data_IF_159610132957
#
_entry.id   IF_159610132957
#
_cell.length_a   1.000
_cell.length_b   1.000
_cell.length_c   1.000
_cell.angle_alpha   90.00
_cell.angle_beta   90.00
_cell.angle_gamma   90.00
#
_symmetry.space_group_name_H-M   'P 1'
#
loop_
_entity.id
_entity.type
_entity.pdbx_description
1 polymer ?
#
# COMPACT_ATOMS: atom_id res chain seq x y z
N UNK A 1 46.04 38.11 -0.89
CA UNK A 1 47.31 36.44 -1.72
C UNK A 1 46.88 35.40 -1.07
N UNK A 2 46.82 34.80 0.31
CA UNK A 2 47.52 33.48 0.90
C UNK A 2 45.43 33.04 0.42
N UNK A 3 44.54 33.61 0.83
CA UNK A 3 43.09 33.25 0.67
C UNK A 3 42.88 33.07 -0.96
N UNK A 4 43.66 33.62 -1.55
CA UNK A 4 43.36 33.33 -3.39
C UNK A 4 43.89 32.52 -3.48
N UNK A 5 44.75 31.74 -3.04
CA UNK A 5 45.40 30.59 -3.36
C UNK A 5 45.12 29.35 -2.69
N UNK A 6 44.53 29.75 -1.49
CA UNK A 6 43.62 28.36 -0.98
C UNK A 6 42.14 28.48 -1.93
N UNK A 7 41.74 29.30 -2.47
CA UNK A 7 40.66 29.19 -3.11
C UNK A 7 41.05 28.74 -4.49
N UNK A 8 42.04 29.46 -5.25
CA UNK A 8 42.54 28.25 -6.19
C UNK A 8 42.68 27.16 -6.34
N UNK A 9 43.81 26.97 -5.54
CA UNK A 9 44.01 25.49 -5.35
C UNK A 9 42.37 24.14 -4.89
N UNK A 10 41.32 24.79 -4.03
CA UNK A 10 40.17 24.08 -4.25
C UNK A 10 39.49 23.81 -5.41
N UNK A 11 39.52 25.29 -5.91
CA UNK A 11 38.48 25.68 -7.43
C UNK A 11 39.34 24.70 -8.50
N UNK A 12 40.65 24.90 -9.06
CA UNK A 12 41.24 24.28 -9.64
C UNK A 12 42.50 23.31 -9.53
N UNK A 13 42.07 22.85 -8.68
CA UNK A 13 43.13 21.24 -8.56
C UNK A 13 44.04 20.84 -9.67
N UNK A 14 45.60 21.36 -9.42
CA UNK A 14 46.05 20.40 -10.70
C UNK A 14 46.46 19.03 -10.57
N UNK A 15 44.98 18.23 -11.29
CA UNK A 15 45.14 17.22 -11.24
C UNK A 15 45.78 16.80 -12.64
N UNK A 16 47.49 16.99 -12.01
CA UNK A 16 48.22 16.16 -12.76
C UNK A 16 48.44 14.95 -12.72
N UNK A 17 48.38 14.02 -13.92
CA UNK A 17 48.89 12.85 -13.81
C UNK A 17 48.74 12.04 -12.50
N UNK A 18 47.61 11.25 -12.21
CA UNK A 18 47.52 9.80 -11.27
C UNK A 18 46.07 10.09 -10.08
N UNK A 19 45.25 10.80 -10.48
CA UNK A 19 44.37 11.24 -10.10
C UNK A 19 42.73 10.74 -10.83
N UNK A 20 42.98 10.14 -11.91
CA UNK A 20 42.07 9.26 -12.84
C UNK A 20 40.90 8.19 -12.79
N UNK A 21 42.94 7.46 -12.02
CA UNK A 21 42.29 5.83 -11.62
C UNK A 21 41.39 6.17 -10.08
N UNK A 22 41.79 7.35 -9.18
CA UNK A 22 40.86 6.86 -8.13
C UNK A 22 39.55 7.75 -8.64
N UNK A 23 39.29 8.79 -9.48
CA UNK A 23 38.16 9.45 -9.78
C UNK A 23 37.51 8.56 -10.54
N UNK A 24 37.63 7.22 -11.64
CA UNK A 24 37.12 5.79 -11.74
C UNK A 24 36.82 5.00 -10.80
N UNK A 25 37.81 4.67 -9.81
CA UNK A 25 37.26 4.12 -8.85
C UNK A 25 35.88 4.88 -7.90
N UNK A 26 36.30 6.23 -7.73
CA UNK A 26 34.96 6.38 -7.18
C UNK A 26 34.12 6.32 -7.94
N UNK A 27 33.28 6.25 -9.43
CA UNK A 27 32.38 6.42 -9.99
C UNK A 27 32.17 4.90 -10.10
N UNK A 28 32.76 3.67 -10.19
CA UNK A 28 32.30 2.38 -10.01
C UNK A 28 31.92 2.38 -8.60
N UNK A 29 32.35 2.63 -7.64
CA UNK A 29 31.83 2.48 -6.11
C UNK A 29 30.72 3.04 -6.12
N UNK A 30 30.56 4.28 -6.62
CA UNK A 30 28.94 5.12 -6.45
C UNK A 30 28.16 4.61 -7.35
N UNK A 31 28.03 3.80 -8.46
CA UNK A 31 27.68 2.86 -9.67
C UNK A 31 27.06 1.51 -8.83
N UNK A 32 28.25 1.04 -7.73
CA UNK A 32 27.94 -0.29 -6.95
C UNK A 32 26.81 0.10 -6.11
N UNK A 33 27.07 0.95 -5.30
CA UNK A 33 26.39 1.45 -4.10
C UNK A 33 25.11 2.12 -4.62
N UNK A 34 25.11 2.81 -6.03
CA UNK A 34 23.06 2.83 -6.34
C UNK A 34 22.81 1.54 -6.59
N UNK A 35 23.22 0.64 -7.53
CA UNK A 35 22.55 -0.76 -7.88
C UNK A 35 22.10 -0.98 -6.67
N UNK A 36 23.47 -1.47 -5.35
CA UNK A 36 23.28 -2.03 -4.43
C UNK A 36 21.43 -1.87 -3.16
N UNK A 37 21.55 -0.46 -3.33
CA UNK A 37 20.62 0.48 -2.82
C UNK A 37 19.54 0.06 -3.67
N UNK A 38 19.38 0.13 -4.89
CA UNK A 38 18.21 -0.37 -6.10
C UNK A 38 18.20 -1.83 -5.54
N UNK A 39 18.91 -2.70 -5.49
CA UNK A 39 18.62 -4.20 -5.13
C UNK A 39 18.23 -4.12 -3.50
N UNK A 40 18.54 -3.68 -2.61
CA UNK A 40 18.28 -3.53 -1.14
C UNK A 40 16.87 -2.83 -1.09
N UNK A 41 16.48 -1.76 -2.08
CA UNK A 41 15.11 -1.49 -2.11
C UNK A 41 14.25 -2.68 -2.29
N UNK A 42 14.49 -3.51 -3.82
CA UNK A 42 13.86 -4.12 -3.99
C UNK A 42 13.39 -5.92 -3.32
N UNK A 43 14.72 -5.99 -2.50
CA UNK A 43 14.48 -7.41 -1.84
C UNK A 43 14.11 -7.14 -0.43
N UNK A 44 14.16 -6.40 -0.21
CA UNK A 44 13.75 -6.13 1.23
C UNK A 44 12.42 -5.33 1.57
N UNK A 45 12.04 -6.02 2.01
CA UNK A 45 10.34 -6.27 2.71
C UNK A 45 10.31 -5.67 3.40
N UNK A 46 11.29 -5.20 4.66
CA UNK A 46 10.96 -4.58 6.19
C UNK A 46 11.06 -2.70 5.58
N UNK A 47 11.97 -2.70 4.33
CA UNK A 47 12.07 -1.24 4.37
C UNK A 47 10.53 -0.36 3.66
N UNK A 48 10.27 -1.32 3.23
CA UNK A 48 8.80 -1.14 2.48
C UNK A 48 8.04 -0.83 3.42
N UNK A 49 7.84 -1.61 4.35
CA UNK A 49 7.23 -1.35 5.46
C UNK A 49 7.29 -0.13 6.45
N UNK A 50 8.81 -0.06 6.18
CA UNK A 50 8.53 1.58 7.23
C UNK A 50 8.91 2.78 6.26
N UNK A 51 8.86 2.46 4.94
CA UNK A 51 8.75 3.86 4.19
C UNK A 51 7.17 3.87 3.99
N UNK A 52 6.32 3.15 3.96
CA UNK A 52 4.64 3.10 3.44
C UNK A 52 4.11 4.02 4.59
N UNK A 53 4.60 3.97 6.13
CA UNK A 53 4.10 4.13 7.29
C UNK A 53 4.12 5.85 7.33
N UNK A 54 5.66 6.60 6.52
CA UNK A 54 5.74 8.27 6.28
C UNK A 54 4.96 8.61 5.15
N UNK A 55 4.68 8.02 4.06
CA UNK A 55 3.99 8.20 2.85
C UNK A 55 2.62 8.10 2.98
N UNK A 56 2.39 6.97 3.65
CA UNK A 56 0.94 6.93 3.97
C UNK A 56 0.49 8.51 4.57
N UNK A 57 1.25 8.97 5.53
CA UNK A 57 0.77 10.42 6.50
C UNK A 57 0.71 11.09 5.34
N UNK A 58 1.61 11.61 4.55
CA UNK A 58 1.67 12.23 3.78
C UNK A 58 0.59 12.04 2.82
N UNK A 59 0.20 11.34 2.11
CA UNK A 59 -0.81 10.67 0.98
C UNK A 59 -1.85 11.06 1.87
N UNK A 60 -2.03 10.72 2.72
CA UNK A 60 -3.69 10.54 3.64
C UNK A 60 -4.04 11.87 4.18
N UNK A 61 -3.34 12.70 3.83
CA UNK A 61 -3.83 14.42 3.85
C UNK A 61 -5.04 15.35 3.15
N UNK A 62 -4.72 14.10 2.12
CA UNK A 62 -6.51 14.44 1.37
C UNK A 62 -6.22 13.58 0.52
N UNK A 63 -7.06 12.43 0.51
CA UNK A 63 -7.39 11.16 -0.26
C UNK A 63 -8.79 12.04 -1.35
N UNK A 64 -8.37 12.85 -2.48
CA UNK A 64 -9.27 13.45 -3.79
C UNK A 64 -10.70 12.42 -3.53
N UNK A 65 -10.81 11.57 -3.59
CA UNK A 65 -12.13 10.65 -4.07
C UNK A 65 -12.56 10.13 -2.76
N UNK A 66 -12.86 10.77 -1.49
CA UNK A 66 -13.58 10.22 -0.24
C UNK A 66 -15.37 10.28 -1.12
N UNK A 67 -15.58 11.31 -1.28
CA UNK A 67 -16.96 11.57 -2.31
C UNK A 67 -17.40 10.40 -3.02
N UNK A 68 -16.10 9.66 -3.80
CA UNK A 68 -16.34 8.42 -4.43
C UNK A 68 -16.47 7.34 -3.80
N UNK A 69 -15.99 7.08 -2.97
CA UNK A 69 -16.09 6.33 -1.96
C UNK A 69 -17.07 6.00 -1.03
N UNK A 70 -17.87 7.03 -0.43
CA UNK A 70 -19.09 7.34 0.24
C UNK A 70 -20.38 6.40 -1.00
N UNK A 71 -20.40 7.74 -2.18
CA UNK A 71 -20.98 7.08 -3.36
C UNK A 71 -21.19 5.53 -3.59
N UNK A 72 -19.68 4.57 -3.98
CA UNK A 72 -19.68 3.62 -4.03
C UNK A 72 -20.42 2.86 -2.83
N UNK A 73 -19.71 3.17 -1.73
CA UNK A 73 -20.24 2.69 -0.60
C UNK A 73 -22.23 1.93 -0.33
N UNK A 74 -22.27 3.61 -0.04
CA UNK A 74 -23.87 3.63 -0.12
C UNK A 74 -24.16 3.16 -1.22
N UNK A 75 -23.87 2.95 -2.75
CA UNK A 75 -24.58 1.81 -3.73
C UNK A 75 -24.46 0.49 -3.09
N UNK A 76 -23.69 -0.22 -2.79
CA UNK A 76 -23.20 -1.50 -2.05
C UNK A 76 -24.32 -1.98 -1.10
N UNK A 77 -24.41 -0.87 0.08
CA UNK A 77 -25.41 -1.13 1.08
C UNK A 77 -26.91 -0.96 0.08
N UNK A 78 -27.29 -0.39 -0.82
CA UNK A 78 -28.54 -0.53 -1.48
C UNK A 78 -28.67 -1.94 -1.95
N UNK A 79 -28.18 -2.11 -2.70
CA UNK A 79 -27.46 -3.46 -3.40
C UNK A 79 -27.80 -4.68 -2.52
N UNK A 80 -27.36 -4.89 -1.58
CA UNK A 80 -27.72 -6.08 -0.02
C UNK A 80 -28.60 -5.82 0.33
N UNK A 81 -29.63 -5.34 0.29
CA UNK A 81 -30.80 -5.25 0.79
C UNK A 81 -32.19 -5.69 -0.13
N UNK A 82 -31.76 -6.24 -1.47
CA UNK A 82 -32.49 -6.47 -2.62
C UNK A 82 -32.85 -8.15 -2.82
N UNK A 83 -31.72 -8.94 -2.58
CA UNK A 83 -31.97 -9.97 -2.49
C UNK A 83 -31.02 -10.99 -2.10
N UNK A 84 -30.84 -12.20 -1.74
CA UNK A 84 -29.42 -12.82 -1.59
C UNK A 84 -28.50 -12.63 -3.00
N UNK A 85 -28.74 -12.67 -3.64
CA UNK A 85 -27.93 -13.09 -5.10
C UNK A 85 -27.15 -11.66 -4.96
N UNK A 86 -27.70 -10.46 -4.89
CA UNK A 86 -27.51 -9.20 -4.94
C UNK A 86 -26.60 -8.72 -3.58
N UNK A 87 -26.58 -9.72 -2.42
CA UNK A 87 -26.22 -9.52 -1.60
C UNK A 87 -24.94 -10.01 -1.28
N UNK A 88 -24.85 -11.11 -1.85
CA UNK A 88 -23.47 -12.26 -1.81
C UNK A 88 -23.07 -11.30 -3.51
N UNK A 89 -23.14 -10.32 -4.41
CA UNK A 89 -22.25 -9.77 -5.11
C UNK A 89 -22.11 -8.37 -4.66
N UNK A 90 -23.11 -7.88 -3.14
CA UNK A 90 -22.44 -6.41 -2.36
C UNK A 90 -20.90 -6.86 -1.73
N UNK A 91 -21.46 -8.17 -1.39
CA UNK A 91 -20.10 -8.90 -0.60
C UNK A 91 -18.82 -8.83 -1.13
N UNK A 92 -18.80 -9.23 -2.48
CA UNK A 92 -17.69 -9.02 -3.46
C UNK A 92 -17.36 -7.90 -3.73
N UNK A 93 -18.25 -7.19 -4.24
CA UNK A 93 -17.97 -5.20 -4.46
C UNK A 93 -17.19 -4.69 -3.32
N UNK A 94 -17.68 -4.97 -1.93
CA UNK A 94 -16.96 -4.28 -0.54
C UNK A 94 -15.37 -5.13 -0.86
N UNK A 95 -15.49 -6.22 -0.75
CA UNK A 95 -13.95 -7.03 -0.77
C UNK A 95 -13.16 -6.08 -1.98
N UNK A 96 -13.75 -5.97 -3.40
CA UNK A 96 -12.63 -5.41 -4.39
C UNK A 96 -12.75 -3.90 -4.17
N UNK A 97 -13.39 -3.20 -2.82
CA UNK A 97 -13.49 -1.73 -2.97
C UNK A 97 -12.31 -1.54 -1.86
N UNK A 98 -12.35 -1.89 -0.89
CA UNK A 98 -11.32 -2.58 -0.16
C UNK A 98 -9.93 -2.42 -0.88
N UNK A 99 -9.87 -3.47 -1.74
CA UNK A 99 -8.54 -3.92 -2.00
C UNK A 99 -8.42 -2.97 -3.28
N UNK A 100 -8.94 -2.15 -3.84
CA UNK A 100 -8.71 -0.73 -4.70
C UNK A 100 -8.36 0.33 -3.68
N UNK A 101 -8.66 0.35 -2.41
CA UNK A 101 -8.13 1.52 -1.84
C UNK A 101 -6.99 1.22 -0.97
N UNK A 102 -6.73 -0.14 -0.78
CA UNK A 102 -5.19 -0.39 -0.08
C UNK A 102 -4.20 -0.31 -1.32
N UNK A 103 -4.45 -0.70 -2.63
CA UNK A 103 -3.61 -0.56 -3.62
C UNK A 103 -3.17 1.22 -4.26
N UNK A 104 -4.61 1.96 -3.77
CA UNK A 104 -4.10 3.20 -3.58
C UNK A 104 -3.42 3.92 -2.66
N UNK A 105 -3.51 3.44 -1.86
CA UNK A 105 -2.73 4.14 -0.31
C UNK A 105 -1.72 3.13 -0.53
N UNK A 106 -0.89 2.67 -1.39
CA UNK A 106 0.20 2.04 -1.56
C UNK A 106 0.59 0.60 -1.33
N UNK A 107 -0.44 -0.20 -0.50
CA UNK A 107 -0.26 -1.87 -0.29
C UNK A 107 0.47 -2.55 -1.41
N UNK A 108 1.31 -3.15 -1.15
CA UNK A 108 1.94 -3.56 -2.32
C UNK A 108 1.55 -5.75 -1.52
N UNK A 109 1.30 -6.07 -3.02
CA UNK A 109 0.73 -7.47 -2.90
C UNK A 109 0.13 -8.09 -4.02
N UNK A 110 0.21 -9.14 -4.58
CA UNK A 110 -0.61 -9.44 -5.98
C UNK A 110 -2.03 -9.80 -5.37
N UNK A 111 -2.43 -10.32 -4.64
CA UNK A 111 -3.71 -10.19 -3.90
C UNK A 111 -4.36 -9.59 -2.48
N UNK A 112 -5.23 -9.59 -2.53
CA UNK A 112 -5.58 -8.74 -1.03
C UNK A 112 -5.02 -9.73 0.30
N UNK A 113 -5.57 -10.87 -0.14
CA UNK A 113 -4.97 -11.55 1.19
C UNK A 113 -3.29 -10.88 1.49
N UNK A 114 -2.05 -10.97 0.50
CA UNK A 114 -0.76 -11.05 0.45
C UNK A 114 -0.79 -9.41 1.16
N UNK A 115 -1.90 -8.21 0.59
CA UNK A 115 -1.56 -6.93 1.94
C UNK A 115 -1.90 -6.89 2.79
N UNK A 116 -3.20 -7.73 3.00
CA UNK A 116 -3.50 -7.88 4.31
C UNK A 116 -2.89 -8.53 5.50
N UNK A 117 -1.82 -9.38 4.97
CA UNK A 117 -0.65 -10.26 5.80
C UNK A 117 -0.18 -10.05 6.43
N UNK A 118 0.42 -8.31 6.24
CA UNK A 118 1.73 -7.68 6.83
C UNK A 118 1.55 -6.75 7.96
N UNK A 119 0.03 -6.57 7.62
CA UNK A 119 -0.54 -5.62 8.48
C UNK A 119 -0.94 -5.47 9.88
N UNK A 120 -0.45 -5.04 10.78
CA UNK A 120 -0.46 -4.97 12.00
C UNK A 120 -1.98 -4.16 12.37
N UNK A 121 -2.72 -4.79 13.62
CA UNK A 121 -3.64 -3.77 14.52
C UNK A 121 -3.72 -2.52 14.57
N UNK A 122 -2.48 -2.27 14.65
CA UNK A 122 -1.96 -0.24 14.75
C UNK A 122 -2.70 0.39 13.38
N UNK A 123 -2.57 -0.45 12.11
CA UNK A 123 -2.52 0.04 10.99
C UNK A 123 -4.18 0.07 10.50
N UNK A 124 -4.20 -1.23 11.20
CA UNK A 124 -6.09 -1.28 10.81
C UNK A 124 -6.68 -2.43 11.57
N UNK A 125 -7.46 -1.60 12.66
CA UNK A 125 -7.78 -2.00 14.23
C UNK A 125 -8.52 -3.34 13.92
N UNK A 126 -9.57 -3.20 12.79
CA UNK A 126 -10.59 -4.84 12.79
C UNK A 126 -9.53 -5.73 11.29
N UNK A 127 -8.51 -5.53 11.23
CA UNK A 127 -7.86 -6.72 10.33
C UNK A 127 -7.99 -7.94 10.61
N UNK A 128 -8.47 -8.75 12.03
CA UNK A 128 -8.54 -10.12 12.05
C UNK A 128 -9.93 -10.35 11.48
N UNK A 129 -10.87 -9.58 11.21
CA UNK A 129 -12.44 -9.53 11.15
C UNK A 129 -12.16 -9.45 9.44
N UNK A 130 -11.41 -8.66 8.94
CA UNK A 130 -11.12 -8.20 7.02
C UNK A 130 -11.00 -9.58 7.18
N UNK A 131 -9.89 -10.36 7.56
CA UNK A 131 -9.04 -11.47 7.03
C UNK A 131 -10.20 -12.91 6.92
N UNK A 132 -11.02 -13.00 7.55
CA UNK A 132 -11.83 -13.61 8.15
C UNK A 132 -13.19 -13.65 6.66
N UNK A 133 -13.77 -11.94 6.64
CA UNK A 133 -14.55 -11.77 5.74
C UNK A 133 -13.50 -12.05 4.27
N UNK A 134 -13.13 -11.56 3.86
CA UNK A 134 -11.93 -12.21 2.62
C UNK A 134 -12.57 -13.65 2.99
N UNK A 135 -11.92 -14.65 3.36
CA UNK A 135 -12.13 -15.76 3.14
C UNK A 135 -13.99 -16.13 3.62
N UNK A 136 -14.30 -15.89 3.84
CA UNK A 136 -16.26 -16.20 3.47
C UNK A 136 -15.91 -15.67 1.85
N UNK A 137 -15.90 -14.23 1.40
CA UNK A 137 -16.22 -14.04 -0.15
C UNK A 137 -15.00 -14.69 -0.81
N UNK A 138 -13.55 -15.94 -0.81
CA UNK A 138 -13.35 -16.74 -1.81
C UNK A 138 -14.57 -17.93 -1.49
N UNK A 139 -14.33 -18.53 0.02
CA UNK A 139 -15.53 -19.65 -0.17
C UNK A 139 -17.10 -19.57 -0.97
N UNK A 140 -17.74 -18.08 -1.14
CA UNK A 140 -18.78 -17.68 -2.05
C UNK A 140 -18.77 -18.18 -3.02
N UNK A 141 -17.41 -17.93 -4.22
CA UNK A 141 -17.20 -17.84 -5.11
C UNK A 141 -16.61 -18.93 -5.65
N UNK A 142 -15.83 -19.48 -4.85
CA UNK A 142 -15.20 -21.21 -4.85
C UNK A 142 -16.24 -22.05 -5.36
N UNK A 143 -17.29 -22.05 -4.45
CA UNK A 143 -18.41 -22.78 -3.24
C UNK A 143 -19.72 -22.13 -3.87
N UNK A 144 -19.86 -22.81 -5.45
CA UNK A 144 -21.79 -22.05 -5.73
C UNK A 144 -22.98 -22.55 -4.72
N UNK A 145 -22.96 -23.97 -4.21
CA UNK A 145 -24.27 -24.19 -2.79
C UNK A 145 -23.45 -23.54 -1.44
N UNK A 146 -22.49 -22.53 -1.34
CA UNK A 146 -22.74 -21.35 -0.52
C UNK A 146 -23.40 -21.10 -0.22
N UNK A 147 -24.40 -21.70 0.85
CA UNK A 147 -25.03 -20.73 1.45
C UNK A 147 -25.13 -19.79 2.60
N UNK A 148 -24.82 -18.18 2.79
CA UNK A 148 -24.67 -17.58 3.54
C UNK A 148 -25.59 -16.72 4.05
N UNK A 149 -26.10 -16.65 5.33
CA UNK A 149 -27.44 -16.17 5.93
C UNK A 149 -27.38 -14.66 5.92
N UNK A 150 -28.99 -14.58 5.68
CA UNK A 150 -28.80 -12.60 5.74
C UNK A 150 -28.49 -12.05 7.11
N UNK A 151 -27.74 -12.30 8.02
CA UNK A 151 -27.22 -11.77 9.48
C UNK A 151 -25.70 -11.73 9.56
N UNK A 152 -25.35 -13.41 9.02
CA UNK A 152 -24.29 -13.34 8.44
C UNK A 152 -23.42 -12.40 7.41
N UNK A 153 -24.15 -12.73 6.04
CA UNK A 153 -24.17 -11.22 5.18
C UNK A 153 -23.65 -9.95 5.69
N UNK A 154 -25.05 -9.48 6.48
CA UNK A 154 -24.91 -7.86 7.47
C UNK A 154 -23.74 -8.11 7.83
N UNK A 155 -23.23 -8.82 8.77
CA UNK A 155 -21.63 -8.84 9.62
C UNK A 155 -20.80 -8.53 8.63
N UNK A 156 -20.57 -9.19 7.31
CA UNK A 156 -19.23 -9.29 6.77
C UNK A 156 -19.30 -8.17 6.15
N UNK A 157 -20.51 -7.29 5.38
CA UNK A 157 -20.97 -5.99 4.80
C UNK A 157 -20.44 -5.09 6.29
N UNK A 158 -21.08 -5.00 7.53
CA UNK A 158 -20.49 -4.32 8.58
C UNK A 158 -18.95 -4.54 9.11
N UNK A 159 -18.12 -5.03 8.50
CA UNK A 159 -16.64 -5.51 8.82
C UNK A 159 -15.93 -5.02 8.20
N UNK A 160 -16.47 -5.19 6.73
CA UNK A 160 -15.65 -3.62 5.65
C UNK A 160 -16.10 -2.33 5.73
N UNK A 161 -17.17 -1.97 6.24
CA UNK A 161 -17.62 -0.69 6.41
C UNK A 161 -16.35 -0.02 7.88
N UNK A 162 -16.37 -0.77 8.69
CA UNK A 162 -15.70 -0.78 9.92
C UNK A 162 -14.50 -0.51 9.56
N UNK A 163 -13.83 -1.35 8.50
CA UNK A 163 -12.42 -1.24 7.68
C UNK A 163 -12.24 0.22 7.10
N UNK A 164 -13.15 0.74 6.35
CA UNK A 164 -13.13 1.74 5.49
C UNK A 164 -13.09 3.00 6.43
N UNK A 165 -14.16 3.25 7.23
CA UNK A 165 -13.82 4.22 8.45
C UNK A 165 -12.72 3.76 9.25
N UNK A 166 -11.99 2.97 9.34
CA UNK A 166 -11.02 2.46 9.99
C UNK A 166 -9.79 3.55 9.49
N UNK A 167 -10.14 3.29 7.92
CA UNK A 167 -8.98 4.17 7.02
C UNK A 167 -9.28 5.19 6.76
N UNK A 168 -10.41 5.91 7.28
CA UNK A 168 -10.70 7.07 7.03
C UNK A 168 -11.21 7.39 5.75
N UNK A 169 -11.18 6.33 4.79
CA UNK A 169 -12.35 6.78 3.72
C UNK A 169 -13.85 7.13 3.62
N UNK A 170 -14.45 6.35 4.30
CA UNK A 170 -15.79 6.27 4.61
C UNK A 170 -16.18 7.70 5.37
#
# INVERSE_FOLDING_TARGET
MALETIIQFILNPALSGNLLILKLVFIILSLLFMLFIVFALIKTDWLHQLMLWDWMEFLTYKYHGLSTVNKRWAKIKKKSRISEAETRLAIIEADNLLNEILIKMGFMGKALKERLEPMAPDILENIKQVKKAHQIRLNMVDNPDYHLDSASARKVLQVYEEALENLQVL
#
